data_IF_820128534328
#
_entry.id   IF_820128534328
#
_cell.length_a   1.000
_cell.length_b   1.000
_cell.length_c   1.000
_cell.angle_alpha   90.00
_cell.angle_beta   90.00
_cell.angle_gamma   90.00
#
_symmetry.space_group_name_H-M   'P 1'
#
loop_
_entity.id
_entity.type
_entity.pdbx_description
1 polymer ?
#
# COMPACT_ATOMS: atom_id res chain seq x y z
N UNK A 1 16.70 33.09 31.57
CA UNK A 1 15.33 31.94 31.25
C UNK A 1 14.56 32.35 29.94
N UNK A 2 14.92 31.67 28.67
CA UNK A 2 15.15 31.64 27.28
C UNK A 2 14.44 30.49 26.75
N UNK A 3 13.39 30.36 26.07
CA UNK A 3 13.18 29.52 25.22
C UNK A 3 13.74 28.01 24.92
N UNK A 4 13.12 26.88 25.51
CA UNK A 4 13.00 25.37 25.81
C UNK A 4 11.98 24.98 24.21
N UNK A 5 11.49 25.64 23.73
CA UNK A 5 10.00 24.47 22.86
C UNK A 5 10.87 24.61 21.51
N UNK A 6 11.74 25.12 20.80
CA UNK A 6 11.52 25.81 19.49
C UNK A 6 12.48 24.48 18.82
N UNK A 7 13.42 23.68 19.19
CA UNK A 7 14.40 22.32 18.57
C UNK A 7 13.63 21.47 18.09
N UNK A 8 12.34 20.80 18.81
CA UNK A 8 11.90 19.39 18.42
C UNK A 8 10.79 19.44 17.49
N UNK A 9 10.08 20.75 17.24
CA UNK A 9 9.27 20.16 15.86
C UNK A 9 10.04 20.88 14.74
N UNK A 10 10.76 21.64 14.39
CA UNK A 10 11.99 21.53 13.21
C UNK A 10 11.96 20.87 13.33
N UNK A 11 12.75 19.79 14.23
CA UNK A 11 13.51 18.26 13.49
C UNK A 11 12.39 17.58 13.54
N UNK A 12 11.49 17.84 13.96
CA UNK A 12 9.96 16.85 13.31
C UNK A 12 9.63 17.15 11.80
N UNK A 13 9.87 18.39 11.60
CA UNK A 13 9.29 18.95 10.25
C UNK A 13 10.47 17.99 9.21
N UNK A 14 11.67 18.80 10.03
CA UNK A 14 12.07 18.45 8.78
C UNK A 14 12.39 16.52 8.38
N UNK A 15 12.50 15.59 9.29
CA UNK A 15 12.17 14.11 9.34
C UNK A 15 10.96 14.01 8.71
N UNK A 16 9.58 14.34 8.82
CA UNK A 16 8.75 14.51 8.10
C UNK A 16 9.30 14.90 6.35
N UNK A 17 9.97 16.08 6.43
CA UNK A 17 10.01 16.12 5.33
C UNK A 17 10.98 15.50 4.11
N UNK A 18 11.76 14.76 4.82
CA UNK A 18 13.17 13.58 4.38
C UNK A 18 12.09 12.19 4.19
N UNK A 19 11.19 12.03 5.06
CA UNK A 19 10.25 11.01 4.86
C UNK A 19 9.56 10.97 3.59
N UNK A 20 9.01 12.14 3.34
CA UNK A 20 8.15 12.90 2.01
C UNK A 20 8.25 12.54 0.79
N UNK A 21 10.43 12.89 1.15
CA UNK A 21 11.03 13.07 -0.55
C UNK A 21 11.27 11.77 -0.72
N UNK A 22 11.81 10.89 0.35
CA UNK A 22 11.76 9.57 0.50
C UNK A 22 10.81 8.61 -0.67
N UNK A 23 9.73 8.91 -0.15
CA UNK A 23 8.59 8.24 -0.62
C UNK A 23 7.77 8.41 -1.71
N UNK A 24 8.17 9.95 -2.61
CA UNK A 24 8.20 10.41 -3.63
C UNK A 24 8.96 9.66 -4.54
N UNK A 25 10.42 9.51 -4.20
CA UNK A 25 11.39 9.10 -4.88
C UNK A 25 11.10 7.92 -5.07
N UNK A 26 10.78 7.08 -4.23
CA UNK A 26 10.43 5.45 -4.27
C UNK A 26 9.22 5.39 -5.30
N UNK A 27 8.60 6.01 -5.32
CA UNK A 27 7.43 5.95 -6.06
C UNK A 27 7.79 6.42 -7.62
N UNK A 28 8.25 7.33 -7.74
CA UNK A 28 9.16 8.11 -9.04
C UNK A 28 9.61 6.26 -9.43
N UNK A 29 10.42 5.45 -8.88
CA UNK A 29 11.18 4.30 -9.15
C UNK A 29 10.82 3.28 -9.43
N UNK A 30 9.20 3.08 -8.79
CA UNK A 30 8.37 2.35 -8.68
C UNK A 30 7.28 2.43 -9.98
N UNK A 31 6.84 3.39 -10.14
CA UNK A 31 6.21 3.29 -11.40
C UNK A 31 5.78 2.69 -12.51
N UNK A 32 7.40 3.13 -12.88
CA UNK A 32 7.30 1.88 -14.47
C UNK A 32 7.48 0.81 -14.77
N UNK A 33 7.90 0.18 -13.23
CA UNK A 33 7.32 -1.39 -13.45
C UNK A 33 6.37 -1.91 -12.59
N UNK A 34 5.18 -0.78 -12.26
CA UNK A 34 3.64 -1.34 -11.88
C UNK A 34 2.93 -0.52 -12.89
N UNK A 35 3.29 0.20 -13.90
CA UNK A 35 2.97 0.30 -15.54
C UNK A 35 2.91 -1.00 -16.44
N UNK A 36 4.09 -1.25 -16.21
CA UNK A 36 4.41 -2.44 -16.96
C UNK A 36 3.47 -3.70 -16.43
N UNK A 37 3.28 -4.36 -14.85
CA UNK A 37 2.81 -4.84 -14.68
C UNK A 37 0.56 -4.69 -15.12
N UNK A 38 0.47 -3.63 -14.76
CA UNK A 38 -0.56 -3.26 -15.16
C UNK A 38 -0.94 -3.30 -16.68
N UNK A 39 0.19 -3.08 -18.06
CA UNK A 39 -0.47 -3.37 -19.00
C UNK A 39 0.27 -4.54 -19.56
N UNK A 40 0.80 -5.67 -18.63
CA UNK A 40 0.51 -7.39 -18.83
C UNK A 40 -0.35 -7.85 -18.09
N UNK A 41 -0.98 -7.26 -17.48
CA UNK A 41 -2.00 -7.93 -16.35
C UNK A 41 -3.29 -7.65 -17.38
N UNK A 42 -3.04 -6.64 -18.32
CA UNK A 42 -4.44 -5.90 -19.21
C UNK A 42 -4.35 -7.07 -20.17
N UNK A 43 -3.34 -7.63 -20.82
CA UNK A 43 -3.17 -7.89 -22.11
C UNK A 43 -3.62 -9.61 -22.40
N UNK A 44 -3.84 -9.59 -21.13
CA UNK A 44 -4.15 -11.69 -20.97
C UNK A 44 -5.56 -11.62 -21.62
N UNK A 45 -6.65 -10.04 -21.27
CA UNK A 45 -7.94 -10.29 -22.08
C UNK A 45 -8.22 -9.40 -23.13
N UNK A 46 -6.96 -9.53 -23.85
CA UNK A 46 -6.49 -8.71 -25.53
C UNK A 46 -6.98 -10.22 -26.55
N UNK A 47 -7.33 -10.46 -27.23
CA UNK A 47 -7.41 -11.85 -27.99
C UNK A 47 -5.85 -12.24 -28.82
N UNK A 48 -5.14 -10.56 -28.86
CA UNK A 48 -3.65 -10.88 -29.02
C UNK A 48 -2.90 -10.41 -28.19
N UNK A 49 -2.27 -11.22 -27.86
CA UNK A 49 -0.87 -10.56 -26.56
C UNK A 49 0.11 -9.25 -27.61
N UNK A 50 -0.29 -8.43 -27.06
CA UNK A 50 0.36 -7.17 -27.53
C UNK A 50 2.19 -7.01 -27.27
N UNK A 51 2.44 -7.55 -25.62
CA UNK A 51 3.66 -7.62 -25.28
C UNK A 51 4.40 -8.86 -24.93
N UNK A 52 5.15 -9.41 -25.66
CA UNK A 52 6.03 -10.34 -25.30
C UNK A 52 6.57 -11.05 -23.73
N UNK A 53 6.58 -10.06 -22.61
CA UNK A 53 7.01 -10.01 -21.50
C UNK A 53 7.38 -8.54 -21.34
N UNK A 54 7.39 -8.70 -19.84
CA UNK A 54 7.45 -7.49 -18.91
C UNK A 54 8.70 -5.99 -19.56
N UNK A 55 9.90 -6.86 -19.92
CA UNK A 55 11.15 -5.66 -20.62
C UNK A 55 10.34 -5.45 -22.04
N UNK A 56 9.81 -6.43 -23.07
CA UNK A 56 9.63 -5.24 -24.27
C UNK A 56 8.14 -4.77 -23.85
N UNK A 57 7.22 -4.66 -22.98
CA UNK A 57 6.23 -3.98 -22.45
C UNK A 57 6.80 -2.60 -21.77
N UNK A 58 8.25 -2.51 -21.09
CA UNK A 58 8.75 -1.44 -20.78
C UNK A 58 9.35 -0.74 -21.99
N UNK A 59 10.11 -1.56 -23.45
CA UNK A 59 11.05 -0.96 -24.29
C UNK A 59 9.81 -0.20 -24.97
N UNK A 60 8.66 -1.40 -25.37
CA UNK A 60 8.21 -0.60 -26.56
C UNK A 60 7.12 0.53 -26.07
N UNK A 61 6.57 0.75 -24.76
CA UNK A 61 6.30 1.90 -24.17
C UNK A 61 7.15 3.07 -24.38
N UNK A 62 8.49 2.70 -23.72
CA UNK A 62 9.81 4.06 -23.54
C UNK A 62 9.89 4.14 -25.22
N UNK A 63 9.75 3.08 -26.24
CA UNK A 63 10.01 3.50 -27.69
C UNK A 63 8.64 4.70 -28.23
N UNK A 64 7.71 4.28 -27.89
CA UNK A 64 6.45 4.68 -28.68
C UNK A 64 5.52 5.64 -28.04
N UNK A 65 6.06 5.89 -26.43
CA UNK A 65 5.32 7.14 -25.61
C UNK A 65 6.08 8.02 -24.85
N UNK A 66 7.20 7.65 -25.07
CA UNK A 66 8.73 8.32 -24.20
C UNK A 66 8.23 8.32 -22.63
N UNK A 67 9.11 9.20 -22.08
CA UNK A 67 9.08 9.50 -20.69
C UNK A 67 7.69 10.05 -20.00
N UNK A 68 7.16 10.59 -20.88
CA UNK A 68 5.89 10.83 -20.55
C UNK A 68 4.58 9.95 -20.66
N UNK A 69 4.63 8.87 -20.93
CA UNK A 69 3.94 7.69 -21.11
C UNK A 69 4.20 6.91 -19.77
N UNK A 70 5.72 6.53 -19.95
CA UNK A 70 6.04 5.77 -18.15
C UNK A 70 5.58 6.38 -17.27
N UNK A 71 5.23 7.79 -17.16
CA UNK A 71 5.04 8.83 -15.65
C UNK A 71 3.90 8.99 -15.95
N UNK A 72 2.76 8.26 -16.81
CA UNK A 72 1.33 8.81 -17.37
C UNK A 72 1.04 7.95 -15.88
N UNK A 73 -0.25 8.77 -15.58
CA UNK A 73 -1.33 8.35 -14.21
C UNK A 73 -0.41 8.55 -12.83
N UNK A 74 0.66 8.91 -12.74
CA UNK A 74 1.85 9.27 -11.31
C UNK A 74 1.01 10.18 -10.05
N UNK A 75 0.54 10.64 -10.45
CA UNK A 75 -0.25 11.84 -9.81
C UNK A 75 -1.28 10.73 -8.80
N UNK A 76 -1.75 10.25 -9.26
CA UNK A 76 -3.54 9.57 -8.40
C UNK A 76 -2.59 8.74 -7.31
N UNK A 77 -1.57 7.51 -7.48
CA UNK A 77 -1.46 6.79 -7.05
C UNK A 77 -0.20 7.39 -6.04
N UNK A 78 0.29 8.49 -6.36
CA UNK A 78 0.89 9.27 -5.14
C UNK A 78 -0.52 10.10 -4.09
N UNK A 79 -1.23 10.58 -4.75
CA UNK A 79 -2.14 11.07 -3.56
C UNK A 79 -2.75 10.34 -2.67
N UNK A 80 -3.14 9.05 -3.48
CA UNK A 80 -3.79 7.61 -2.73
C UNK A 80 -2.70 6.87 -1.94
N UNK A 81 -1.60 6.98 -2.02
CA UNK A 81 -0.80 6.64 -0.88
C UNK A 81 -0.22 7.59 0.47
N UNK A 82 -0.27 9.18 -0.10
CA UNK A 82 -0.84 9.94 1.19
C UNK A 82 -1.71 9.76 1.98
N UNK A 83 -3.06 9.90 1.34
CA UNK A 83 -4.37 9.96 1.70
C UNK A 83 -4.12 8.55 3.10
N UNK A 84 -3.63 6.84 2.37
CA UNK A 84 -3.64 6.38 3.15
C UNK A 84 -2.69 6.34 4.14
N UNK A 85 -1.84 6.54 4.24
CA UNK A 85 -0.83 6.55 5.16
C UNK A 85 -1.44 7.98 6.56
N UNK A 86 -1.74 9.01 6.17
CA UNK A 86 -2.26 10.60 6.82
C UNK A 86 -3.39 9.26 7.56
N UNK A 87 -4.16 9.38 6.83
CA UNK A 87 -5.39 8.06 7.81
C UNK A 87 -5.04 7.11 8.43
N UNK A 88 -4.35 6.37 8.20
CA UNK A 88 -3.89 5.27 9.12
C UNK A 88 -3.17 5.68 10.52
N UNK A 89 -2.25 6.82 10.22
CA UNK A 89 -1.09 7.38 11.18
C UNK A 89 -2.37 8.16 12.77
N UNK A 90 -3.37 9.03 12.05
CA UNK A 90 -4.24 9.63 12.64
C UNK A 90 -5.03 8.48 13.35
N UNK A 91 -5.96 7.74 12.42
CA UNK A 91 -6.62 6.78 13.27
C UNK A 91 -6.08 6.37 14.15
N UNK A 92 -4.72 5.40 13.82
CA UNK A 92 -3.94 4.46 14.80
C UNK A 92 -3.83 5.45 16.09
N UNK A 93 -3.18 6.44 15.91
CA UNK A 93 -3.28 7.42 16.96
C UNK A 93 -4.36 7.18 18.24
N UNK A 94 -5.43 7.75 17.47
CA UNK A 94 -6.66 8.25 17.99
C UNK A 94 -7.10 6.93 19.05
N UNK A 95 -7.38 5.88 18.15
CA UNK A 95 -7.65 4.45 18.67
C UNK A 95 -6.19 4.41 19.91
N UNK A 96 -5.16 4.26 19.69
CA UNK A 96 -4.19 3.72 20.62
C UNK A 96 -4.60 4.60 22.04
N UNK A 97 -5.20 5.92 22.39
CA UNK A 97 -5.29 6.89 23.05
C UNK A 97 -6.30 6.24 23.79
N UNK A 98 -7.44 6.39 22.89
CA UNK A 98 -8.57 5.55 23.08
C UNK A 98 -8.33 3.95 24.47
N UNK A 99 -8.28 3.55 23.33
CA UNK A 99 -7.30 2.20 24.21
C UNK A 99 -7.02 2.39 25.69
N UNK A 100 -5.96 2.87 25.74
CA UNK A 100 -5.03 3.62 27.34
C UNK A 100 -5.69 4.02 28.10
N UNK A 101 -6.56 5.07 27.33
CA UNK A 101 -8.39 5.32 28.32
C UNK A 101 -8.90 4.44 29.13
N UNK A 102 -9.72 3.45 27.97
CA UNK A 102 -9.96 2.12 28.46
C UNK A 102 -9.31 1.57 29.68
N UNK A 103 -8.07 0.96 29.00
CA UNK A 103 -7.49 0.28 30.34
C UNK A 103 -6.94 0.77 31.73
N UNK A 104 -7.27 2.28 31.74
CA UNK A 104 -6.71 3.19 33.18
C UNK A 104 -5.23 2.74 32.61
N UNK A 105 -4.57 3.24 31.58
CA UNK A 105 -2.69 3.03 31.32
C UNK A 105 -2.24 4.34 31.00
N UNK A 106 -1.29 5.28 31.58
CA UNK A 106 -1.14 6.40 31.07
C UNK A 106 -0.64 6.12 30.26
N UNK A 107 -1.02 7.47 29.41
CA UNK A 107 -0.72 7.62 27.57
C UNK A 107 0.90 7.41 27.59
N UNK A 108 2.16 7.58 28.09
CA UNK A 108 3.68 7.23 28.39
C UNK A 108 3.48 5.86 28.27
N UNK A 109 3.09 5.17 28.69
CA UNK A 109 3.43 3.69 28.73
C UNK A 109 3.31 3.03 27.44
N UNK A 110 4.49 2.14 26.79
CA UNK A 110 4.40 1.12 25.87
C UNK A 110 3.46 0.17 25.69
N UNK A 111 2.42 0.47 24.43
CA UNK A 111 1.18 -0.03 24.39
C UNK A 111 2.19 -1.77 24.10
N UNK A 112 1.03 -2.64 24.52
CA UNK A 112 0.99 -4.44 24.49
C UNK A 112 0.84 -4.70 23.11
N UNK A 113 1.90 -5.89 22.83
CA UNK A 113 1.34 -6.26 21.11
C UNK A 113 0.20 -6.38 21.22
N UNK A 114 -0.61 -7.21 21.79
CA UNK A 114 -2.58 -7.44 21.40
C UNK A 114 -2.92 -5.76 21.46
N UNK A 115 -2.55 -4.77 22.37
CA UNK A 115 -3.41 -3.18 21.92
C UNK A 115 -2.84 -2.84 20.53
N UNK A 116 -1.41 -2.95 20.13
CA UNK A 116 -0.99 -2.29 18.92
C UNK A 116 -1.77 -2.94 17.72
N UNK A 117 -1.74 -4.30 17.76
CA UNK A 117 -2.80 -4.95 16.66
C UNK A 117 -4.15 -4.53 16.50
N UNK A 118 -4.88 -4.49 17.79
CA UNK A 118 -5.92 -3.82 17.83
C UNK A 118 -6.32 -2.28 16.98
N UNK A 119 -5.70 -1.58 17.67
CA UNK A 119 -5.60 -0.29 17.43
C UNK A 119 -4.84 -0.32 15.86
N UNK A 120 -3.97 -0.99 15.49
CA UNK A 120 -3.50 -1.31 13.83
C UNK A 120 -5.13 -1.60 13.22
N UNK A 121 -5.47 -2.46 13.60
CA UNK A 121 -6.82 -3.54 12.89
C UNK A 121 -7.82 -2.19 12.95
N UNK A 122 -8.28 -1.52 13.97
CA UNK A 122 -9.11 -0.39 13.86
C UNK A 122 -8.83 0.69 12.96
N UNK A 123 -7.41 1.45 12.87
CA UNK A 123 -7.66 2.02 12.26
C UNK A 123 -7.33 1.61 10.59
N UNK A 124 -6.45 0.76 10.48
CA UNK A 124 -6.75 -0.09 8.82
C UNK A 124 -8.78 -0.01 8.30
N UNK A 125 -9.60 -0.35 9.36
CA UNK A 125 -11.01 -0.45 9.55
C UNK A 125 -11.10 1.06 9.03
N UNK A 126 -11.04 2.09 9.51
CA UNK A 126 -10.92 3.41 9.29
C UNK A 126 -10.83 3.59 8.16
N UNK A 127 -9.85 3.68 7.82
CA UNK A 127 -8.88 4.40 6.54
C UNK A 127 -9.87 3.08 5.78
N UNK A 128 -9.81 1.94 5.71
CA UNK A 128 -10.67 1.27 4.53
C UNK A 128 -11.91 2.38 4.05
N UNK A 129 -12.68 3.07 4.77
CA UNK A 129 -14.06 3.93 4.03
C UNK A 129 -13.09 4.87 2.94
N UNK A 130 -11.92 5.91 3.42
CA UNK A 130 -11.32 6.87 2.78
C UNK A 130 -10.76 6.32 1.85
N UNK A 131 -10.19 5.20 1.59
CA UNK A 131 -9.32 4.40 0.98
C UNK A 131 -10.08 3.83 -0.53
N UNK A 132 -11.15 3.29 0.00
CA UNK A 132 -12.00 2.62 -0.79
C UNK A 132 -12.21 3.07 -2.52
N UNK A 133 -13.18 4.54 -2.21
CA UNK A 133 -13.37 5.67 -3.19
C UNK A 133 -12.05 5.98 -4.23
N UNK A 134 -11.46 6.00 -3.71
CA UNK A 134 -9.72 6.30 -4.24
C UNK A 134 -9.05 5.28 -5.19
N UNK A 135 -9.50 4.29 -4.12
CA UNK A 135 -8.46 2.87 -5.53
C UNK A 135 -9.51 2.56 -6.20
N UNK A 136 -10.87 2.77 -6.20
CA UNK A 136 -12.18 2.36 -7.26
C UNK A 136 -11.30 3.41 -8.12
N UNK A 137 -11.14 4.71 -7.98
CA UNK A 137 -11.05 5.82 -9.19
C UNK A 137 -10.11 5.21 -9.88
N UNK A 138 -8.69 4.47 -9.37
CA UNK A 138 -7.23 4.19 -9.49
C UNK A 138 -7.13 3.39 -10.55
N UNK A 139 -8.10 2.16 -9.73
CA UNK A 139 -7.89 0.79 -11.01
C UNK A 139 -9.52 1.16 -11.69
N UNK A 140 -10.36 2.14 -12.01
CA UNK A 140 -11.11 2.46 -13.05
C UNK A 140 -10.14 3.19 -14.14
N UNK A 141 -9.12 4.06 -13.73
CA UNK A 141 -8.45 4.54 -14.51
C UNK A 141 -7.56 3.51 -15.49
N UNK A 142 -7.14 2.73 -14.46
CA UNK A 142 -5.83 1.92 -14.66
C UNK A 142 -6.22 0.71 -16.01
N UNK A 143 -7.98 0.75 -15.78
CA UNK A 143 -8.22 -0.34 -16.52
C UNK A 143 -9.01 0.17 -17.73
N UNK A 144 -8.95 1.60 -17.78
CA UNK A 144 -9.45 2.26 -19.36
C UNK A 144 -8.48 2.83 -19.80
N UNK A 145 -6.65 2.42 -19.23
CA UNK A 145 -5.80 2.40 -19.96
C UNK A 145 -5.21 1.45 -20.49
N UNK A 146 -6.46 0.55 -20.27
CA UNK A 146 -5.73 -1.11 -21.05
C UNK A 146 -6.95 -1.39 -22.27
N UNK A 147 -8.14 -0.57 -22.32
CA UNK A 147 -9.14 -1.20 -22.90
C UNK A 147 -9.10 0.42 -24.57
N UNK A 148 -8.30 0.99 -24.10
CA UNK A 148 -8.23 1.84 -25.22
C UNK A 148 -6.93 1.50 -26.70
N UNK A 149 -7.57 1.38 -27.75
CA UNK A 149 -6.73 1.19 -29.03
C UNK A 149 -6.19 2.47 -29.32
N UNK A 150 -4.88 2.50 -29.73
CA UNK A 150 -3.96 2.92 -29.87
C UNK A 150 -4.82 4.03 -30.78
N UNK A 151 -5.48 4.55 -31.75
CA UNK A 151 -6.12 5.03 -33.00
C UNK A 151 -7.06 6.23 -32.15
N UNK A 152 -7.60 5.99 -30.79
CA UNK A 152 -8.50 7.22 -30.48
C UNK A 152 -7.83 7.81 -29.19
N UNK A 153 -7.10 8.84 -29.64
CA UNK A 153 -6.61 9.99 -29.19
C UNK A 153 -7.69 10.95 -28.07
N UNK A 154 -8.75 10.21 -27.77
CA UNK A 154 -9.63 10.87 -27.06
C UNK A 154 -9.30 11.01 -25.41
N UNK A 155 -9.03 12.48 -25.14
CA UNK A 155 -8.15 12.47 -24.00
C UNK A 155 -8.76 11.58 -22.88
N UNK A 156 -7.97 10.69 -22.20
CA UNK A 156 -7.95 10.11 -21.05
C UNK A 156 -8.74 10.70 -20.58
N UNK A 157 -9.92 10.36 -19.61
CA UNK A 157 -10.73 11.55 -18.30
C UNK A 157 -9.80 11.35 -17.12
N UNK A 158 -9.44 12.20 -16.76
CA UNK A 158 -8.82 13.01 -15.71
C UNK A 158 -9.43 11.95 -14.32
N UNK A 159 -8.69 11.94 -12.99
CA UNK A 159 -9.45 10.90 -11.85
C UNK A 159 -10.93 12.24 -11.67
N UNK A 160 -11.33 12.91 -12.10
CA UNK A 160 -12.28 13.72 -11.23
C UNK A 160 -13.55 13.47 -12.26
N UNK A 161 -13.13 13.73 -14.00
CA UNK A 161 -13.89 12.68 -14.28
C UNK A 161 -14.34 11.40 -14.24
N UNK A 162 -13.67 10.39 -14.19
CA UNK A 162 -14.22 8.99 -13.53
C UNK A 162 -14.86 9.33 -12.12
N UNK A 163 -14.57 9.78 -11.29
CA UNK A 163 -15.14 10.26 -10.18
C UNK A 163 -16.78 10.51 -10.03
N UNK A 164 -16.85 11.39 -10.78
CA UNK A 164 -17.72 12.41 -11.56
C UNK A 164 -18.85 11.31 -12.37
N UNK A 165 -18.11 10.51 -13.28
CA UNK A 165 -18.73 9.52 -13.69
C UNK A 165 -19.31 8.37 -13.23
N UNK A 166 -19.15 7.88 -12.02
CA UNK A 166 -19.21 6.91 -11.88
C UNK A 166 -20.25 7.11 -10.48
N UNK A 167 -20.65 8.81 -9.80
CA UNK A 167 -21.18 9.26 -9.18
C UNK A 167 -22.62 9.50 -9.64
N UNK A 168 -22.45 10.13 -11.19
CA UNK A 168 -24.05 9.86 -12.19
C UNK A 168 -24.07 8.90 -12.56
N UNK A 169 -23.23 7.93 -12.88
CA UNK A 169 -23.94 6.19 -13.41
C UNK A 169 -24.12 5.12 -12.06
N UNK A 170 -23.81 5.50 -11.30
CA UNK A 170 -23.56 4.36 -10.17
C UNK A 170 -23.98 4.69 -9.10
N UNK A 171 -24.06 6.02 -8.76
CA UNK A 171 -24.76 6.72 -7.54
C UNK A 171 -23.09 6.73 -6.39
N UNK A 172 -23.59 7.57 -5.21
CA UNK A 172 -22.61 7.06 -3.99
C UNK A 172 -22.40 6.07 -3.40
N UNK A 173 -23.20 4.63 -3.56
CA UNK A 173 -23.00 3.68 -3.50
C UNK A 173 -22.03 3.40 -4.10
N UNK A 174 -21.70 3.42 -4.96
CA UNK A 174 -21.21 2.85 -6.21
C UNK A 174 -19.66 3.00 -5.65
N UNK A 175 -19.19 3.96 -5.26
CA UNK A 175 -18.11 4.46 -4.88
C UNK A 175 -17.39 3.05 -3.72
N UNK A 176 -18.26 2.69 -2.83
CA UNK A 176 -17.70 1.87 -2.03
C UNK A 176 -17.65 0.03 -2.63
N UNK A 177 -17.76 -0.11 -4.23
CA UNK A 177 -17.67 -1.39 -4.79
C UNK A 177 -16.41 -1.74 -4.39
N UNK A 178 -16.39 -2.75 -3.83
CA UNK A 178 -15.06 -3.31 -3.28
C UNK A 178 -14.61 -3.57 -2.11
N UNK A 179 -15.98 -2.78 -1.69
CA UNK A 179 -15.28 -2.17 -0.05
C UNK A 179 -14.95 -3.27 0.94
N UNK A 180 -15.71 -4.35 0.84
CA UNK A 180 -15.84 -5.61 1.47
C UNK A 180 -13.98 -5.69 1.51
N UNK A 181 -13.29 -6.36 0.17
CA UNK A 181 -12.32 -6.45 0.33
C UNK A 181 -11.06 -5.95 0.68
N UNK A 182 -11.33 -4.56 0.48
CA UNK A 182 -10.96 -3.22 0.85
C UNK A 182 -10.40 -3.35 2.60
N UNK A 183 -11.79 -3.52 3.06
CA UNK A 183 -11.72 -3.61 4.72
C UNK A 183 -11.19 -4.75 5.23
N UNK A 184 -11.40 -5.79 4.50
CA UNK A 184 -10.94 -7.34 5.27
C UNK A 184 -9.23 -6.88 4.79
N UNK A 185 -8.42 -6.53 3.77
CA UNK A 185 -7.20 -6.35 3.46
C UNK A 185 -6.33 -5.19 4.38
N UNK A 186 -7.32 -4.52 4.69
CA UNK A 186 -6.84 -3.12 5.81
C UNK A 186 -6.41 -3.54 6.92
N UNK A 187 -7.43 -3.83 7.56
CA UNK A 187 -7.88 -4.48 8.83
C UNK A 187 -6.97 -5.31 9.25
N UNK A 188 -7.05 -6.58 8.47
CA UNK A 188 -6.11 -7.94 8.92
C UNK A 188 -4.92 -7.32 8.63
N UNK A 189 -4.56 -6.76 7.40
CA UNK A 189 -3.01 -6.45 6.75
C UNK A 189 -2.65 -5.61 7.94
N UNK A 190 -2.87 -4.15 8.15
CA UNK A 190 -2.06 -3.47 9.37
C UNK A 190 -1.45 -3.85 10.60
N UNK A 191 -2.84 -5.01 11.14
CA UNK A 191 -2.93 -5.67 12.24
C UNK A 191 -1.54 -6.89 11.96
N UNK A 192 -1.42 -7.55 10.95
CA UNK A 192 -0.27 -8.47 10.78
C UNK A 192 0.66 -7.84 10.31
N UNK A 193 1.03 -6.36 9.99
CA UNK A 193 2.39 -5.89 9.27
C UNK A 193 2.91 -4.99 10.93
N UNK A 194 1.94 -4.50 11.62
CA UNK A 194 2.65 -4.02 13.19
C UNK A 194 2.70 -4.43 14.04
N UNK A 195 1.99 -6.44 14.06
CA UNK A 195 2.83 -7.13 15.31
C UNK A 195 3.68 -8.38 14.17
N UNK A 196 3.91 -8.32 13.25
CA UNK A 196 5.35 -8.71 12.60
C UNK A 196 6.22 -7.71 12.71
N UNK A 197 5.83 -6.41 12.39
CA UNK A 197 6.96 -5.20 12.66
C UNK A 197 7.70 -5.31 14.19
N UNK A 198 6.83 -5.49 15.52
CA UNK A 198 7.11 -5.53 16.48
C UNK A 198 7.98 -6.52 17.31
N UNK A 199 7.17 -7.68 16.67
CA UNK A 199 7.67 -8.89 16.92
C UNK A 199 9.51 -9.20 16.23
N UNK A 200 9.70 -8.79 15.15
CA UNK A 200 10.82 -8.89 14.86
C UNK A 200 11.65 -7.81 15.13
N UNK A 201 11.38 -6.89 14.93
CA UNK A 201 11.72 -5.80 16.43
C UNK A 201 12.53 -6.31 17.86
N UNK A 202 11.21 -6.73 18.65
CA UNK A 202 11.87 -7.00 19.95
C UNK A 202 12.95 -8.31 19.35
N UNK A 203 12.67 -9.06 18.75
CA UNK A 203 13.50 -10.12 18.97
C UNK A 203 15.51 -10.33 18.27
N UNK A 204 15.37 -8.89 17.15
CA UNK A 204 16.48 -7.97 17.24
C UNK A 204 17.02 -7.24 18.46
N UNK A 205 16.42 -6.66 19.03
CA UNK A 205 16.85 -5.92 19.89
C UNK A 205 17.24 -6.96 21.39
N UNK A 206 16.65 -8.16 21.20
CA UNK A 206 16.76 -9.39 22.14
C UNK A 206 18.19 -9.87 22.21
N UNK A 207 18.69 -10.42 20.53
CA UNK A 207 19.93 -10.62 20.49
C UNK A 207 20.70 -9.82 20.58
N UNK A 208 20.55 -8.69 20.30
CA UNK A 208 21.55 -7.63 20.41
C UNK A 208 21.46 -7.35 22.18
N UNK A 209 20.76 -7.46 23.02
CA UNK A 209 20.72 -7.52 24.04
C UNK A 209 21.62 -8.39 24.86
N UNK A 210 21.67 -9.58 24.36
CA UNK A 210 22.36 -10.72 24.98
C UNK A 210 24.07 -10.39 24.33
N UNK A 211 24.31 -10.05 23.00
CA UNK A 211 25.55 -9.85 22.98
C UNK A 211 26.34 -8.51 23.61
N UNK A 212 25.57 -7.89 24.11
CA UNK A 212 25.85 -5.80 24.87
C UNK A 212 26.17 -6.70 26.41
N UNK A 213 25.88 -7.78 26.96
CA UNK A 213 25.87 -7.91 28.06
C UNK A 213 27.30 -8.57 28.23
N UNK A 214 27.59 -9.30 27.25
CA UNK A 214 28.95 -10.19 27.46
C UNK A 214 30.04 -9.02 26.66
N UNK A 215 29.49 -7.54 26.65
CA UNK A 215 30.82 -6.63 25.99
C UNK A 215 30.29 -5.20 26.81
N UNK A 216 30.25 -4.70 27.93
CA UNK A 216 30.39 -3.67 29.00
C UNK A 216 29.50 -2.70 28.46
N UNK A 217 28.49 -2.23 26.84
CA UNK A 217 27.82 -0.89 27.36
C UNK A 217 26.87 -1.43 27.80
N UNK A 218 26.46 0.47 27.70
CA UNK A 218 25.10 0.86 28.66
C UNK A 218 23.96 0.76 27.98
N UNK A 219 22.50 0.34 28.82
CA UNK A 219 21.23 -0.34 28.56
C UNK A 219 20.48 0.46 27.86
N UNK A 220 20.78 2.08 27.83
CA UNK A 220 19.44 2.57 27.11
C UNK A 220 19.91 3.14 25.80
N UNK A 221 21.03 2.51 25.30
CA UNK A 221 20.76 2.53 23.51
C UNK A 221 20.88 1.77 22.85
N UNK A 222 20.70 0.69 23.75
CA UNK A 222 19.99 -0.99 23.35
C UNK A 222 18.62 -0.66 22.64
N UNK A 223 17.21 0.22 23.09
CA UNK A 223 16.20 -0.18 23.60
C UNK A 223 16.07 0.37 21.76
N UNK A 224 16.62 1.29 21.42
CA UNK A 224 16.44 2.08 19.96
C UNK A 224 17.03 1.14 18.83
N UNK A 225 15.91 0.96 17.52
CA UNK A 225 16.14 -0.34 16.51
C UNK A 225 17.22 0.86 15.63
N UNK A 226 18.45 0.34 15.49
CA UNK A 226 18.91 0.85 14.28
C UNK A 226 18.45 0.84 12.97
N UNK A 227 18.39 2.12 12.05
CA UNK A 227 17.83 2.06 10.83
C UNK A 227 17.77 0.67 9.77
N UNK A 228 18.95 0.09 10.29
CA UNK A 228 18.93 -1.51 8.75
C UNK A 228 17.83 -2.13 9.79
N UNK A 229 17.84 -2.05 11.09
CA UNK A 229 17.01 -3.09 12.02
C UNK A 229 15.02 -2.95 11.26
N UNK A 230 14.85 -1.93 11.87
CA UNK A 230 14.06 -0.77 11.47
C UNK A 230 13.68 -1.22 10.28
N UNK A 231 14.72 -1.12 9.16
CA UNK A 231 13.93 -1.80 7.38
C UNK A 231 13.27 -2.84 7.97
N UNK A 232 14.86 -4.09 8.28
CA UNK A 232 14.20 -5.31 8.09
C UNK A 232 13.37 -5.52 9.04
N UNK A 233 12.87 -5.30 9.59
CA UNK A 233 11.78 -5.84 10.37
C UNK A 233 10.50 -4.99 9.52
N UNK A 234 10.73 -3.69 8.89
CA UNK A 234 9.49 -3.53 8.07
C UNK A 234 9.37 -4.21 6.95
N UNK A 235 10.42 -4.95 6.14
CA UNK A 235 10.58 -5.61 4.97
C UNK A 235 10.09 -7.10 5.36
N UNK A 236 10.18 -7.54 6.73
CA UNK A 236 9.12 -8.74 6.85
C UNK A 236 7.81 -8.58 7.49
N UNK A 237 7.49 -7.95 7.91
CA UNK A 237 6.16 -6.73 8.48
C UNK A 237 5.63 -7.07 7.04
N UNK A 238 6.04 -6.37 5.61
CA UNK A 238 5.43 -6.45 4.67
C UNK A 238 5.33 -7.44 3.72
N UNK A 239 5.93 -8.71 4.11
CA UNK A 239 5.73 -9.86 3.30
C UNK A 239 4.80 -10.29 4.12
N UNK A 240 4.84 -10.27 5.37
CA UNK A 240 3.98 -11.03 6.34
C UNK A 240 2.39 -10.40 6.00
N UNK A 241 2.05 -8.84 5.84
CA UNK A 241 1.22 -8.27 5.40
C UNK A 241 0.42 -9.10 3.79
N UNK A 242 1.37 -8.99 3.08
CA UNK A 242 1.27 -9.39 1.63
C UNK A 242 0.51 -10.89 1.71
N UNK A 243 1.29 -11.75 2.55
CA UNK A 243 1.05 -13.34 2.66
C UNK A 243 -0.44 -13.42 3.26
N UNK A 244 -0.42 -12.88 4.20
CA UNK A 244 -1.58 -13.38 4.93
C UNK A 244 -2.92 -12.82 4.32
N UNK A 245 -2.72 -11.73 3.99
CA UNK A 245 -4.30 -11.20 3.07
C UNK A 245 -4.25 -11.02 1.71
N UNK A 246 -3.31 -11.85 0.79
CA UNK A 246 -2.88 -12.20 -0.61
C UNK A 246 -4.52 -12.20 -1.19
N UNK A 247 -5.38 -13.52 -0.21
CA UNK A 247 -6.52 -13.94 -0.71
C UNK A 247 -7.44 -12.71 -1.28
N UNK A 248 -7.56 -12.12 -0.34
CA UNK A 248 -8.59 -10.75 -0.02
C UNK A 248 -8.21 -9.98 -1.54
N UNK A 249 -6.58 -10.12 -1.38
CA UNK A 249 -6.62 -8.10 -2.63
C UNK A 249 -7.03 -9.45 -3.96
N UNK A 250 -6.67 -10.73 -4.10
CA UNK A 250 -7.05 -11.40 -5.36
C UNK A 250 -8.18 -11.07 -5.38
N UNK A 251 -9.47 -11.33 -4.78
CA UNK A 251 -10.93 -11.07 -4.74
C UNK A 251 -11.05 -10.15 -5.36
N UNK A 252 -10.82 -9.29 -4.44
CA UNK A 252 -11.13 -7.21 -4.98
C UNK A 252 -10.69 -7.29 -6.18
N UNK A 253 -9.28 -7.37 -6.72
CA UNK A 253 -9.07 -7.70 -7.69
C UNK A 253 -9.75 -7.87 -8.59
N UNK A 254 -10.35 -9.17 -8.91
CA UNK A 254 -10.76 -9.91 -9.61
C UNK A 254 -12.87 -9.25 -9.54
N UNK A 255 -13.30 -8.83 -8.81
CA UNK A 255 -14.28 -8.33 -8.64
C UNK A 255 -14.45 -6.64 -9.37
N UNK A 256 -13.40 -6.11 -8.90
CA UNK A 256 -12.88 -4.96 -9.96
C UNK A 256 -12.99 -4.80 -11.31
N UNK A 257 -11.88 -5.64 -12.05
CA UNK A 257 -12.07 -6.39 -13.07
C UNK A 257 -13.32 -6.74 -13.50
N UNK A 258 -13.75 -7.35 -13.32
CA UNK A 258 -15.39 -8.52 -13.68
C UNK A 258 -16.34 -6.96 -13.99
N UNK A 259 -16.26 -6.00 -12.76
CA UNK A 259 -17.28 -4.80 -13.23
C UNK A 259 -17.08 -3.96 -14.04
N UNK A 260 -15.88 -3.48 -14.73
CA UNK A 260 -15.44 -2.94 -15.98
C UNK A 260 -15.60 -3.88 -17.13
N UNK A 261 -15.36 -4.58 -17.27
CA UNK A 261 -15.63 -5.73 -18.46
C UNK A 261 -17.10 -5.83 -18.69
N UNK A 262 -17.53 -5.64 -17.41
CA UNK A 262 -19.22 -6.13 -18.20
C UNK A 262 -19.86 -5.19 -19.03
N UNK A 263 -20.42 -5.30 -20.16
CA UNK A 263 -21.05 -4.86 -20.84
C UNK A 263 -22.46 -3.77 -20.70
N UNK A 264 -22.38 -2.35 -20.70
CA UNK A 264 -23.46 -1.54 -20.58
C UNK A 264 -24.79 -1.78 -20.91
N UNK A 265 -25.13 -2.44 -19.58
CA UNK A 265 -26.86 -2.62 -19.84
C UNK A 265 -27.23 -4.16 -19.33
N UNK A 266 -25.93 -5.17 -19.09
CA UNK A 266 -26.44 -6.57 -18.84
C UNK A 266 -27.12 -6.31 -17.54
N UNK A 267 -27.78 -7.23 -17.12
CA UNK A 267 -28.53 -7.55 -16.40
C UNK A 267 -28.12 -8.51 -14.90
N UNK A 268 -27.36 -8.98 -15.05
CA UNK A 268 -26.43 -10.47 -14.74
C UNK A 268 -26.18 -9.67 -13.01
N UNK A 269 -26.85 -10.03 -11.95
CA UNK A 269 -26.31 -10.13 -10.74
C UNK A 269 -24.75 -10.23 -10.44
N UNK A 270 -24.34 -8.34 -9.83
CA UNK A 270 -23.18 -8.22 -9.33
C UNK A 270 -22.67 -9.64 -8.19
N UNK A 271 -21.26 -10.24 -8.67
CA UNK A 271 -21.06 -11.24 -7.89
C UNK A 271 -20.69 -10.56 -6.50
N UNK A 272 -20.98 -11.43 -5.20
CA UNK A 272 -20.67 -11.21 -3.93
C UNK A 272 -19.19 -11.65 -3.78
N UNK A 273 -18.75 -10.77 -3.02
CA UNK A 273 -17.15 -11.10 -2.24
C UNK A 273 -17.25 -12.57 -1.75
N UNK A 274 -17.96 -13.16 -1.21
CA UNK A 274 -18.11 -14.34 -0.82
C UNK A 274 -18.45 -14.96 -2.42
N UNK A 275 -18.99 -14.77 -3.01
CA UNK A 275 -19.52 -15.51 -4.32
C UNK A 275 -18.27 -15.81 -5.30
N UNK A 276 -17.58 -14.69 -5.58
CA UNK A 276 -16.26 -14.36 -6.30
C UNK A 276 -15.23 -15.46 -5.58
N UNK A 277 -15.24 -15.42 -4.38
CA UNK A 277 -14.43 -16.21 -3.25
C UNK A 277 -14.35 -17.28 -3.74
N UNK A 278 -15.59 -17.78 -3.83
CA UNK A 278 -16.13 -19.56 -3.53
C UNK A 278 -16.20 -19.86 -5.45
N UNK A 279 -16.19 -18.60 -6.41
CA UNK A 279 -16.08 -19.00 -7.27
C UNK A 279 -14.32 -19.09 -7.85
N UNK A 280 -13.63 -18.41 -7.10
CA UNK A 280 -12.44 -18.76 -7.78
C UNK A 280 -11.37 -19.74 -7.03
N UNK A 281 -11.88 -20.10 -6.21
CA UNK A 281 -11.43 -21.46 -5.30
C UNK A 281 -11.56 -22.85 -5.73
N UNK A 282 -13.43 -22.53 -6.38
CA UNK A 282 -13.60 -23.68 -7.31
C UNK A 282 -12.61 -24.31 -8.43
N UNK A 283 -12.36 -22.56 -9.28
CA UNK A 283 -12.00 -22.75 -10.41
C UNK A 283 -10.29 -22.99 -10.42
N UNK A 284 -9.54 -22.69 -9.19
CA UNK A 284 -8.30 -22.88 -9.91
C UNK A 284 -7.30 -23.17 -8.03
N UNK A 285 -8.41 -22.93 -7.30
CA UNK A 285 -7.83 -23.74 -5.36
C UNK A 285 -7.35 -22.23 -4.78
N UNK A 286 -6.55 -22.97 -3.59
CA UNK A 286 -5.55 -22.07 -3.18
C UNK A 286 -4.39 -21.63 -4.11
N UNK A 287 -3.80 -22.26 -4.75
CA UNK A 287 -3.40 -21.76 -6.14
C UNK A 287 -3.31 -20.32 -6.78
N UNK A 288 -4.15 -20.46 -6.93
CA UNK A 288 -5.36 -19.70 -7.64
C UNK A 288 -5.23 -18.01 -7.03
N UNK A 289 -5.76 -18.23 -5.85
CA UNK A 289 -6.05 -17.20 -4.23
C UNK A 289 -4.75 -16.79 -4.33
N UNK A 290 -3.33 -17.45 -4.40
CA UNK A 290 -2.34 -16.76 -4.11
C UNK A 290 -1.39 -16.85 -5.27
N UNK A 291 -2.27 -16.57 -6.80
CA UNK A 291 -1.29 -16.06 -8.12
C UNK A 291 -0.90 -15.00 -7.92
N UNK A 292 0.87 -14.95 -7.98
CA UNK A 292 1.22 -13.00 -7.88
C UNK A 292 1.61 -12.47 -6.89
N UNK A 293 1.66 -13.53 -5.84
CA UNK A 293 2.25 -13.12 -4.37
C UNK A 293 3.97 -12.96 -4.06
N UNK A 294 4.14 -13.72 -4.97
CA UNK A 294 6.13 -14.04 -5.15
C UNK A 294 6.12 -12.84 -5.44
N UNK A 295 5.54 -12.35 -6.50
CA UNK A 295 6.56 -10.61 -7.73
C UNK A 295 5.90 -9.78 -6.28
N UNK A 296 4.84 -9.64 -5.62
CA UNK A 296 4.24 -9.28 -4.83
C UNK A 296 5.46 -8.99 -3.66
N UNK A 297 5.65 -9.58 -3.22
CA UNK A 297 6.99 -9.85 -2.10
C UNK A 297 8.52 -9.39 -2.70
N UNK A 298 8.58 -9.92 -4.20
CA UNK A 298 9.60 -9.57 -4.29
C UNK A 298 10.10 -8.05 -4.65
N UNK A 299 8.73 -7.26 -4.65
CA UNK A 299 8.57 -6.10 -5.44
C UNK A 299 9.42 -5.04 -3.99
N UNK A 300 8.90 -5.65 -2.55
CA UNK A 300 9.36 -4.92 -1.39
C UNK A 300 10.72 -4.50 -1.19
N UNK A 301 11.03 -5.78 -1.46
CA UNK A 301 12.90 -5.61 -1.10
C UNK A 301 13.43 -4.26 -1.65
N UNK A 302 13.53 -4.22 -3.01
CA UNK A 302 14.05 -3.21 -3.62
C UNK A 302 13.71 -1.60 -3.77
N UNK A 303 12.43 -1.79 -3.32
CA UNK A 303 11.30 -0.43 -3.08
C UNK A 303 11.61 -0.14 -1.32
N UNK A 304 11.86 -1.29 -0.34
CA UNK A 304 12.63 -0.60 1.06
C UNK A 304 13.96 -0.02 1.00
N UNK A 305 14.62 -1.06 0.24
CA UNK A 305 16.10 -0.49 -0.09
C UNK A 305 15.84 1.10 -0.58
N UNK A 306 15.42 1.36 -1.89
CA UNK A 306 15.52 2.98 -2.21
C UNK A 306 14.99 3.90 -0.85
N UNK A 307 14.03 4.18 -0.42
CA UNK A 307 13.23 4.23 0.76
C UNK A 307 14.41 4.59 1.75
N UNK A 308 15.34 3.50 1.62
CA UNK A 308 16.61 3.71 3.10
C UNK A 308 17.22 4.49 2.49
N UNK A 309 17.79 4.53 1.37
CA UNK A 309 18.57 4.60 0.62
C UNK A 309 19.06 6.65 0.89
N UNK A 310 17.74 6.70 0.00
CA UNK A 310 17.43 8.55 0.18
C UNK A 310 17.17 9.07 1.35
N UNK A 311 16.50 8.47 2.28
CA UNK A 311 16.13 8.72 3.58
C UNK A 311 17.80 9.16 4.58
N UNK A 312 18.52 8.26 4.18
CA UNK A 312 19.84 7.98 4.91
C UNK A 312 20.65 9.09 4.35
N UNK A 313 20.48 9.31 2.90
CA UNK A 313 21.02 10.21 2.15
C UNK A 313 20.84 11.63 2.44
N UNK A 314 19.50 11.78 2.66
CA UNK A 314 18.94 13.58 2.79
C UNK A 314 19.21 13.44 4.17
N UNK A 315 19.16 12.97 5.52
CA UNK A 315 19.54 12.96 6.96
C UNK A 315 20.87 13.13 7.10
N UNK A 316 21.90 12.32 6.20
CA UNK A 316 23.29 12.41 6.43
C UNK A 316 23.45 14.03 6.43
N UNK A 317 23.01 14.75 4.93
CA UNK A 317 23.38 15.64 3.95
C UNK A 317 22.90 17.17 4.66
N UNK A 318 21.57 16.79 5.52
CA UNK A 318 20.68 17.97 5.69
C UNK A 318 20.20 17.98 7.40
N UNK A 319 20.64 16.86 7.83
CA UNK A 319 19.96 16.67 9.39
C UNK A 319 20.90 17.59 10.17
#
# INVERSE_FOLDING_TARGET
MHDSQGPSALRAAKDIGYGIAAGIASKFFEHPFDLTKVRLQAQVLEAEARFNGPLDCLNKTWRNEGIRGLYRGLPAPIVGAMAENASLFLSYRELQEVIKRVNHQPITDPSSMPQIALAAAGAGAITSFLLTPIELVKCKMQVQMLSVAPSAAHTLPGPISVFTSVLRNTGVRGLWLGHTGTFIRETGGTAAWFTTKEFVASLLVARRQSRSVEGGLTSASAKELRPWESALSGACAGAAFNVALFPADTVKSAMQTEEELRPPGSVAKRSSFLGTFKAMYRAQGIRGLYAGCGITVARSGPSSAIIFLIYDGLSKRFG
#
